data_IF_379319274157
#
_entry.id   IF_379319274157
#
_cell.length_a   1.000
_cell.length_b   1.000
_cell.length_c   1.000
_cell.angle_alpha   90.00
_cell.angle_beta   90.00
_cell.angle_gamma   90.00
#
_symmetry.space_group_name_H-M   'P 1'
#
loop_
_entity.id
_entity.type
_entity.pdbx_description
1 polymer ?
#
# COMPACT_ATOMS: atom_id res chain seq x y z
N UNK A 1 24.52 -14.27 -12.71
CA UNK A 1 24.11 -15.20 -11.80
C UNK A 1 23.15 -14.12 -10.89
N UNK A 2 22.38 -13.10 -11.03
CA UNK A 2 21.33 -12.14 -10.76
C UNK A 2 20.06 -12.66 -11.54
N UNK A 3 19.87 -13.01 -12.56
CA UNK A 3 18.55 -13.58 -12.93
C UNK A 3 17.57 -14.74 -12.45
N UNK A 4 18.72 -15.42 -12.05
CA UNK A 4 18.06 -17.04 -11.55
C UNK A 4 17.36 -16.48 -10.01
N UNK A 5 18.36 -15.48 -9.40
CA UNK A 5 17.47 -15.16 -8.02
C UNK A 5 16.16 -13.90 -8.16
N UNK A 6 16.47 -13.81 -9.37
CA UNK A 6 14.49 -12.91 -9.52
C UNK A 6 13.96 -13.77 -9.65
N UNK A 7 14.15 -14.44 -10.56
CA UNK A 7 13.03 -15.64 -10.84
C UNK A 7 12.69 -16.36 -9.38
N UNK A 8 13.35 -17.10 -9.12
CA UNK A 8 13.28 -17.80 -7.55
C UNK A 8 12.17 -16.77 -6.98
N UNK A 9 12.63 -16.11 -6.74
CA UNK A 9 11.87 -14.75 -5.99
C UNK A 9 10.60 -14.65 -6.38
N UNK A 10 10.16 -14.22 -7.93
CA UNK A 10 9.03 -14.13 -8.62
C UNK A 10 7.91 -15.40 -7.99
N UNK A 11 8.68 -16.62 -8.49
CA UNK A 11 8.33 -18.06 -7.90
C UNK A 11 7.74 -18.23 -6.44
N UNK A 12 8.27 -17.93 -5.63
CA UNK A 12 8.19 -17.62 -4.14
C UNK A 12 6.91 -16.80 -3.91
N UNK A 13 6.91 -15.75 -4.42
CA UNK A 13 5.54 -14.77 -4.15
C UNK A 13 4.49 -15.16 -4.57
N UNK A 14 4.84 -15.85 -6.09
CA UNK A 14 3.53 -16.01 -6.71
C UNK A 14 2.80 -17.59 -5.48
N UNK A 15 3.63 -18.13 -4.89
CA UNK A 15 3.59 -19.20 -4.08
C UNK A 15 2.67 -18.25 -2.92
N UNK A 16 3.46 -17.62 -2.45
CA UNK A 16 3.21 -16.82 -0.78
C UNK A 16 1.20 -16.42 -1.40
N UNK A 17 1.78 -15.62 -2.57
CA UNK A 17 0.25 -15.25 -2.74
C UNK A 17 -0.84 -16.40 -3.00
N UNK A 18 -1.15 -17.57 -3.56
CA UNK A 18 -1.44 -18.66 -3.34
C UNK A 18 -1.90 -18.95 -2.17
N UNK A 19 -1.24 -19.20 -1.26
CA UNK A 19 -1.53 -19.60 0.01
C UNK A 19 -2.02 -18.47 0.80
N UNK A 20 -2.20 -17.10 0.43
CA UNK A 20 -2.93 -16.58 1.11
C UNK A 20 -4.10 -16.22 0.69
N UNK A 21 -4.48 -16.50 -0.18
CA UNK A 21 -5.77 -15.85 -1.00
C UNK A 21 -6.44 -17.77 -0.48
N UNK A 22 -6.02 -18.80 -0.52
CA UNK A 22 -6.28 -20.67 -0.23
C UNK A 22 -7.43 -20.50 0.72
N UNK A 23 -8.57 -20.33 0.54
CA UNK A 23 -9.56 -20.29 1.98
C UNK A 23 -9.55 -21.70 2.38
N UNK A 24 -9.38 -22.86 1.55
CA UNK A 24 -10.03 -23.70 1.98
C UNK A 24 -8.86 -24.44 3.27
N UNK A 25 -8.06 -23.60 3.79
CA UNK A 25 -6.80 -23.48 4.46
C UNK A 25 -7.08 -22.58 5.58
N UNK A 26 -7.68 -21.73 5.68
CA UNK A 26 -8.19 -20.24 6.76
C UNK A 26 -8.15 -20.93 7.73
N UNK A 27 -7.36 -20.37 8.48
CA UNK A 27 -7.15 -20.92 10.14
C UNK A 27 -5.66 -21.56 11.03
N UNK A 28 -4.97 -22.35 9.60
CA UNK A 28 -3.64 -22.76 10.09
C UNK A 28 -2.93 -21.73 10.38
N UNK A 29 -2.33 -21.95 11.68
CA UNK A 29 -1.02 -20.96 11.70
C UNK A 29 0.12 -21.20 11.36
N UNK A 30 0.73 -22.64 10.97
CA UNK A 30 1.94 -23.01 9.87
C UNK A 30 1.54 -22.25 8.70
N UNK A 31 0.34 -22.43 8.39
CA UNK A 31 0.59 -21.86 6.54
C UNK A 31 0.46 -20.50 6.94
N UNK A 32 0.04 -19.87 7.75
CA UNK A 32 0.47 -18.20 8.30
C UNK A 32 1.76 -17.88 8.35
N UNK A 33 2.19 -18.74 9.34
CA UNK A 33 3.94 -18.68 9.67
C UNK A 33 4.33 -18.83 7.74
N UNK A 34 4.20 -20.12 7.28
CA UNK A 34 5.06 -19.75 5.97
C UNK A 34 5.00 -19.02 4.88
N UNK A 35 3.12 -18.71 4.98
CA UNK A 35 3.07 -16.87 4.09
C UNK A 35 3.78 -16.07 4.58
N UNK A 36 4.04 -16.00 5.59
CA UNK A 36 5.10 -14.35 6.28
C UNK A 36 6.03 -14.66 5.85
N UNK A 37 6.61 -16.21 6.01
CA UNK A 37 8.34 -16.22 6.20
C UNK A 37 8.92 -16.16 4.84
N UNK A 38 7.81 -16.19 3.64
CA UNK A 38 8.04 -16.21 2.57
C UNK A 38 7.53 -15.23 1.56
N UNK A 39 7.12 -13.98 2.68
CA UNK A 39 7.08 -12.68 2.08
C UNK A 39 7.94 -12.09 2.45
N UNK A 40 8.47 -12.35 3.72
CA UNK A 40 9.58 -11.86 4.00
C UNK A 40 10.87 -11.79 3.62
N UNK A 41 11.10 -12.55 2.60
CA UNK A 41 11.75 -13.21 2.22
C UNK A 41 11.96 -12.64 0.77
N UNK A 42 10.86 -12.27 -0.25
CA UNK A 42 10.98 -11.47 -1.18
C UNK A 42 10.86 -10.33 -1.38
N UNK A 43 10.15 -9.62 0.39
CA UNK A 43 10.56 -8.25 0.51
C UNK A 43 11.80 -7.79 0.88
N UNK A 44 12.59 -8.80 1.64
CA UNK A 44 14.14 -8.90 1.41
C UNK A 44 15.30 -8.68 0.31
N UNK A 45 14.42 -9.50 -0.74
CA UNK A 45 14.70 -9.73 -2.25
C UNK A 45 14.58 -8.26 -3.01
N UNK A 46 13.99 -7.58 -2.50
CA UNK A 46 13.01 -5.91 -2.88
C UNK A 46 11.87 -5.88 -3.96
N UNK A 47 11.68 -7.22 -3.53
CA UNK A 47 10.13 -7.79 -4.78
C UNK A 47 8.96 -6.68 -4.02
N UNK A 48 8.72 -5.98 -5.48
CA UNK A 48 7.72 -4.70 -5.03
C UNK A 48 6.44 -5.15 -4.37
N UNK A 49 5.85 -6.01 -5.00
CA UNK A 49 4.50 -6.34 -4.36
C UNK A 49 4.20 -7.56 -3.10
N UNK A 50 5.96 -7.93 -2.75
CA UNK A 50 5.43 -8.65 -1.40
C UNK A 50 6.40 -7.41 -0.52
N UNK A 51 7.03 -6.32 -1.31
CA UNK A 51 7.06 -5.01 0.14
C UNK A 51 5.45 -4.07 0.11
N UNK A 52 4.74 -4.37 -0.51
CA UNK A 52 3.68 -3.39 -0.62
C UNK A 52 2.64 -4.56 0.46
N UNK A 53 2.32 -5.79 -0.02
CA UNK A 53 1.53 -6.70 0.97
C UNK A 53 1.66 -7.28 2.47
N UNK A 54 3.67 -7.28 2.59
CA UNK A 54 4.17 -7.72 3.82
C UNK A 54 4.29 -6.16 4.27
N UNK A 55 4.54 -4.92 4.21
CA UNK A 55 4.45 -3.89 4.50
C UNK A 55 3.36 -3.86 5.41
N UNK A 56 2.14 -3.95 4.50
CA UNK A 56 0.70 -3.69 4.92
C UNK A 56 0.41 -4.16 6.16
N UNK A 57 0.62 -5.73 5.98
CA UNK A 57 0.63 -6.31 7.09
C UNK A 57 0.82 -6.03 8.48
N UNK A 58 2.27 -6.07 8.02
CA UNK A 58 3.00 -5.44 9.61
C UNK A 58 2.86 -4.31 9.83
N UNK A 59 2.09 -3.39 9.30
CA UNK A 59 1.88 -1.97 9.53
C UNK A 59 0.44 -1.98 10.27
N UNK A 60 0.04 -2.64 9.93
CA UNK A 60 -1.49 -3.06 10.60
C UNK A 60 -1.93 -4.01 11.43
N UNK A 61 -1.18 -4.99 11.54
CA UNK A 61 -1.28 -6.32 12.26
C UNK A 61 0.14 -6.49 13.04
N UNK A 62 0.96 -6.03 12.61
CA UNK A 62 2.19 -5.83 13.53
C UNK A 62 2.16 -6.07 15.07
N UNK A 63 2.46 -7.04 16.10
CA UNK A 63 2.15 -6.92 17.71
C UNK A 63 2.89 -6.15 18.19
N UNK A 64 4.22 -5.21 18.04
CA UNK A 64 4.80 -4.56 18.61
C UNK A 64 5.40 -2.98 17.37
N UNK A 65 5.11 -2.31 18.25
CA UNK A 65 5.39 -0.77 17.63
C UNK A 65 6.53 -1.06 16.70
N UNK A 66 7.35 -1.48 16.68
CA UNK A 66 8.49 -1.81 16.23
C UNK A 66 8.48 -2.62 14.68
N UNK A 67 7.31 -3.67 14.68
CA UNK A 67 6.70 -4.36 13.53
C UNK A 67 6.30 -3.61 13.02
N UNK A 68 4.96 -2.96 13.14
CA UNK A 68 4.40 -1.67 12.65
C UNK A 68 5.21 -0.61 12.02
N UNK A 69 6.58 -0.22 12.85
CA UNK A 69 7.49 0.98 11.79
C UNK A 69 8.15 0.27 10.83
N UNK A 70 8.61 -1.14 10.85
CA UNK A 70 8.89 -2.12 9.85
C UNK A 70 8.24 -1.87 8.85
N UNK A 71 6.82 -2.30 9.17
CA UNK A 71 6.05 -2.17 7.94
C UNK A 71 5.87 -0.85 7.32
N UNK A 72 5.67 0.26 7.64
CA UNK A 72 5.63 1.09 7.29
C UNK A 72 6.96 1.89 6.55
N UNK A 73 8.14 1.44 6.79
CA UNK A 73 9.51 1.06 6.11
C UNK A 73 9.21 0.54 4.56
N UNK A 74 8.44 -0.65 4.72
CA UNK A 74 8.72 -1.78 3.19
C UNK A 74 7.28 -0.89 2.71
N UNK A 75 6.46 -0.42 3.02
CA UNK A 75 5.33 0.57 2.25
C UNK A 75 5.93 1.71 1.70
N UNK A 76 6.29 2.21 2.46
CA UNK A 76 7.48 3.88 1.77
C UNK A 76 7.77 3.26 0.34
N UNK A 77 8.94 2.10 0.92
CA UNK A 77 10.06 1.76 -0.19
C UNK A 77 8.76 0.97 -1.79
N UNK A 78 7.94 0.57 -1.59
CA UNK A 78 6.94 0.10 -2.39
C UNK A 78 6.36 0.98 -2.89
N UNK A 79 5.86 2.26 -2.47
CA UNK A 79 5.60 3.43 -2.47
C UNK A 79 6.36 3.94 -3.79
N UNK A 80 8.08 4.07 -3.41
CA UNK A 80 8.70 4.76 -4.10
C UNK A 80 9.26 3.53 -5.65
N UNK A 81 8.77 2.72 -5.66
CA UNK A 81 8.96 1.72 -6.92
C UNK A 81 7.93 1.56 -7.36
N UNK A 82 7.19 2.35 -7.42
CA UNK A 82 5.44 2.39 -7.96
C UNK A 82 4.61 2.12 -8.13
N UNK A 83 4.62 0.96 -6.69
CA UNK A 83 3.46 -0.28 -5.77
C UNK A 83 2.09 1.28 -6.10
N UNK A 84 0.78 1.20 -6.58
CA UNK A 84 0.02 1.88 -6.53
C UNK A 84 -0.53 1.93 -5.50
N UNK A 85 -0.73 0.83 -4.66
CA UNK A 85 -1.77 0.39 -3.06
C UNK A 85 -0.73 0.67 -2.27
N UNK A 86 0.54 0.76 -2.26
CA UNK A 86 2.02 1.46 -1.51
C UNK A 86 1.72 2.69 -1.86
N UNK A 87 1.77 3.14 -2.60
CA UNK A 87 1.41 4.90 -2.67
C UNK A 87 0.09 5.35 -2.07
N UNK A 88 -0.78 4.72 -2.07
CA UNK A 88 -2.02 4.81 -1.42
C UNK A 88 -1.62 4.85 0.19
N UNK A 89 -0.82 3.72 0.74
CA UNK A 89 -0.73 3.53 1.64
C UNK A 89 0.30 4.28 2.40
N UNK A 90 1.16 4.49 2.11
CA UNK A 90 2.24 6.08 2.09
C UNK A 90 1.17 7.46 2.83
N UNK A 91 0.52 7.84 1.56
CA UNK A 91 -0.02 8.56 1.96
C UNK A 91 -0.90 8.24 3.02
N UNK A 92 -1.40 7.46 3.23
CA UNK A 92 -2.31 6.88 4.77
C UNK A 92 -0.83 7.60 6.17
N UNK A 93 0.47 6.69 6.54
CA UNK A 93 1.32 6.91 6.61
C UNK A 93 1.82 8.24 7.24
N UNK A 94 2.18 9.09 6.09
CA UNK A 94 2.02 10.49 6.28
C UNK A 94 1.16 11.33 6.88
N UNK A 95 -0.26 10.68 6.67
CA UNK A 95 -1.52 11.86 6.85
C UNK A 95 -1.69 11.46 8.77
N UNK A 96 -1.49 10.12 9.09
CA UNK A 96 -1.97 10.05 10.41
C UNK A 96 -0.14 10.06 11.40
N UNK A 97 1.00 9.91 10.55
CA UNK A 97 1.92 9.58 11.18
C UNK A 97 2.31 7.86 11.91
N UNK A 98 3.00 7.49 12.13
CA UNK A 98 3.44 6.86 12.99
C UNK A 98 5.08 6.85 13.76
N UNK A 99 5.39 5.63 14.75
CA UNK A 99 6.55 5.65 15.32
C UNK A 99 7.92 6.50 14.44
N UNK A 100 8.12 6.25 13.11
CA UNK A 100 9.29 6.62 12.80
C UNK A 100 8.70 7.66 11.60
N UNK A 101 7.62 8.15 10.98
CA UNK A 101 7.43 8.82 9.95
C UNK A 101 6.19 9.95 10.90
N UNK A 102 6.72 10.82 10.91
CA UNK A 102 6.04 12.38 11.77
C UNK A 102 5.26 12.10 10.60
N UNK A 103 3.57 12.75 11.10
CA UNK A 103 1.91 13.21 10.10
C UNK A 103 3.09 14.55 9.37
N UNK A 104 2.23 14.29 7.81
CA UNK A 104 3.03 15.32 6.81
C UNK A 104 2.09 15.34 5.76
N UNK A 105 0.82 16.56 5.82
CA UNK A 105 -0.25 16.49 5.40
C UNK A 105 0.14 16.55 3.47
N UNK A 106 1.34 17.28 3.63
CA UNK A 106 2.01 18.02 2.37
C UNK A 106 2.41 16.22 1.17
N UNK A 107 3.42 16.25 2.21
CA UNK A 107 3.32 14.48 1.32
C UNK A 107 2.19 13.63 1.61
N UNK A 108 1.63 13.66 2.51
CA UNK A 108 0.33 12.80 2.29
C UNK A 108 -0.59 12.69 0.75
N UNK A 109 -0.87 14.14 1.13
CA UNK A 109 -1.25 14.65 -0.80
C UNK A 109 -0.66 13.90 -1.90
N UNK A 110 0.62 14.43 -1.40
CA UNK A 110 1.69 14.05 -3.17
C UNK A 110 1.28 12.34 -2.84
N UNK A 111 1.29 11.66 -2.10
CA UNK A 111 1.52 10.53 -2.10
C UNK A 111 -0.15 9.68 -2.81
N UNK A 112 -1.40 10.25 -2.39
CA UNK A 112 -2.17 10.41 -3.09
C UNK A 112 -2.48 10.59 -4.19
N UNK A 113 -1.91 11.87 -4.08
CA UNK A 113 -1.91 12.36 -5.81
C UNK A 113 -2.07 11.25 -7.04
N UNK A 114 -0.36 10.90 -6.67
CA UNK A 114 0.24 10.04 -7.69
C UNK A 114 -0.21 8.51 -7.92
N UNK A 115 -1.41 7.91 -6.41
CA UNK A 115 -2.01 7.04 -6.50
C UNK A 115 -3.36 6.99 -7.34
N UNK A 116 -3.96 8.30 -6.62
CA UNK A 116 -5.31 8.59 -7.94
C UNK A 116 -4.95 9.02 -9.27
N UNK A 117 -4.30 9.38 -9.48
CA UNK A 117 -3.56 9.46 -11.04
C UNK A 117 -3.62 8.33 -12.15
N UNK A 118 -2.73 6.97 -10.75
CA UNK A 118 -3.19 5.94 -11.68
C UNK A 118 -4.59 4.95 -11.52
N UNK A 119 -6.20 5.99 -11.03
CA UNK A 119 -6.82 5.29 -10.89
C UNK A 119 -7.05 4.46 -9.39
N UNK A 120 -6.16 4.99 -8.33
CA UNK A 120 -6.49 4.38 -7.03
C UNK A 120 -7.49 5.27 -6.69
N UNK A 121 -8.99 4.30 -6.33
CA UNK A 121 -10.36 4.76 -6.26
C UNK A 121 -10.03 5.40 -4.93
N UNK A 122 -9.61 4.87 -3.53
CA UNK A 122 -9.73 5.30 -2.60
C UNK A 122 -8.94 6.36 -2.32
N UNK A 123 -7.73 6.42 -2.81
CA UNK A 123 -6.73 7.74 -3.37
C UNK A 123 -7.71 8.64 -3.47
N UNK A 124 -7.98 8.69 -4.94
CA UNK A 124 -8.76 9.95 -5.13
C UNK A 124 -9.86 10.32 -4.06
N UNK A 125 -10.86 9.38 -3.84
CA UNK A 125 -11.84 9.86 -2.75
C UNK A 125 -11.13 10.80 -1.55
N UNK A 126 -9.82 10.04 -1.09
CA UNK A 126 -9.39 10.40 0.34
C UNK A 126 -9.03 11.99 -0.22
N UNK A 127 -8.17 12.72 -1.64
CA UNK A 127 -8.25 14.01 -2.12
C UNK A 127 -9.28 14.67 -2.18
N UNK A 128 -10.76 14.17 -2.40
CA UNK A 128 -11.50 14.92 -2.89
C UNK A 128 -12.34 15.20 -1.71
N UNK A 129 -12.46 14.55 -0.68
CA UNK A 129 -12.83 14.61 0.68
C UNK A 129 -11.90 16.03 1.32
N UNK A 130 -10.82 15.82 1.38
CA UNK A 130 -9.78 16.94 1.49
C UNK A 130 -9.47 18.51 1.04
N UNK A 131 -10.41 17.99 -0.33
CA UNK A 131 -10.79 20.17 -1.23
C UNK A 131 -11.93 19.83 -0.53
N UNK A 132 -12.95 19.03 -0.61
CA UNK A 132 -14.35 19.56 0.42
C UNK A 132 -14.51 20.01 1.91
N UNK A 133 -13.04 19.66 2.34
CA UNK A 133 -13.16 20.03 3.80
C UNK A 133 -12.31 20.83 4.39
N UNK A 134 -11.21 21.07 3.41
CA UNK A 134 -10.07 21.36 3.43
C UNK A 134 -9.40 21.38 4.25
N UNK A 135 -8.83 19.93 4.30
CA UNK A 135 -8.28 19.32 5.35
C UNK A 135 -6.64 19.18 4.55
N UNK A 136 -5.95 18.23 5.64
CA UNK A 136 -4.58 18.47 4.61
C UNK A 136 -3.73 19.13 4.22
N UNK A 137 -3.65 20.31 4.85
CA UNK A 137 -3.22 21.45 4.35
C UNK A 137 -3.98 22.12 2.77
N UNK A 138 -4.70 21.44 2.19
CA UNK A 138 -5.19 21.91 1.15
C UNK A 138 -6.69 23.04 1.21
N UNK A 139 -6.57 24.57 0.48
CA UNK A 139 -7.78 25.08 0.55
C UNK A 139 -8.88 23.97 0.43
N UNK A 140 -10.56 24.80 0.67
CA UNK A 140 -11.59 24.27 0.06
C UNK A 140 -11.62 24.60 -1.18
N UNK A 141 -12.19 23.85 -2.51
CA UNK A 141 -12.09 23.54 -3.57
C UNK A 141 -13.02 22.54 -4.27
N UNK A 142 -14.59 23.03 -4.30
CA UNK A 142 -15.49 22.31 -5.06
C UNK A 142 -15.00 21.72 -6.73
N UNK A 143 -14.49 22.17 -7.47
CA UNK A 143 -14.23 21.80 -8.45
C UNK A 143 -12.51 20.96 -8.30
N UNK A 144 -11.62 21.23 -7.69
CA UNK A 144 -11.14 20.35 -7.83
C UNK A 144 -11.53 18.60 -6.86
N UNK A 145 -12.35 19.12 -5.76
CA UNK A 145 -13.05 17.70 -5.10
C UNK A 145 -13.80 16.93 -6.57
N UNK A 146 -14.45 17.59 -7.45
CA UNK A 146 -15.41 16.93 -7.98
C UNK A 146 -14.53 16.26 -9.01
N UNK A 147 -13.67 16.65 -9.52
CA UNK A 147 -12.07 16.24 -10.56
C UNK A 147 -11.82 14.89 -9.58
N UNK A 148 -11.50 14.98 -8.23
CA UNK A 148 -11.18 14.16 -8.37
C UNK A 148 -12.43 12.91 -7.48
N UNK A 149 -13.07 13.07 -7.29
CA UNK A 149 -14.43 12.20 -7.50
C UNK A 149 -14.49 11.50 -8.88
N UNK A 150 -14.44 11.97 -9.69
CA UNK A 150 -14.47 11.80 -11.20
C UNK A 150 -13.50 10.44 -11.05
N UNK A 151 -12.56 11.19 -10.89
CA UNK A 151 -11.49 9.89 -10.90
C UNK A 151 -11.35 8.81 -10.21
N UNK A 152 -12.37 9.06 -9.41
CA UNK A 152 -12.15 7.67 -8.33
C UNK A 152 -13.20 7.23 -8.79
N UNK A 153 -14.67 7.46 -9.32
CA UNK A 153 -15.73 6.88 -9.89
C UNK A 153 -14.72 6.13 -11.52
N UNK A 154 -14.11 6.60 -11.96
CA UNK A 154 -13.41 5.73 -13.16
C UNK A 154 -12.39 4.72 -12.90
N UNK A 155 -11.75 4.93 -11.20
CA UNK A 155 -11.24 3.28 -10.99
C UNK A 155 -11.83 2.88 -10.45
N UNK A 156 -13.09 2.91 -9.80
CA UNK A 156 -13.72 1.63 -9.97
C UNK A 156 -14.63 1.19 -10.53
N UNK A 157 -14.95 1.20 -12.03
CA UNK A 157 -15.22 0.82 -13.23
C UNK A 157 -14.06 -0.20 -13.75
N UNK A 158 -13.10 0.48 -14.22
CA UNK A 158 -11.39 -0.05 -14.34
C UNK A 158 -11.28 -0.88 -13.53
N UNK A 159 -11.28 -1.20 -12.05
CA UNK A 159 -11.38 -2.55 -11.33
C UNK A 159 -12.46 -3.75 -11.49
N UNK A 160 -13.85 -3.35 -12.30
CA UNK A 160 -15.11 -4.25 -12.36
C UNK A 160 -14.33 -5.20 -13.45
N UNK A 161 -13.61 -4.76 -14.54
CA UNK A 161 -13.26 -5.60 -15.57
C UNK A 161 -12.14 -5.95 -15.97
#
# INVERSE_FOLDING_TARGET
MPQASTLMTGLKYRLAERLFHASWLSGSQQKHRLTMRLFNHCAKAGHTGALSLYGHMLFQRGSSAQEKAKGARFVVKAAQAGDIHAQYQAGCIYEHGCAQYQSDPAKAVTWYARAAERHHALAAQRLARAYREGSLGLAVCPHKAEHWEAHARSGDEAALH
#
